data_IF_460999398662
#
_entry.id   IF_460999398662
#
_cell.length_a   1.000
_cell.length_b   1.000
_cell.length_c   1.000
_cell.angle_alpha   90.00
_cell.angle_beta   90.00
_cell.angle_gamma   90.00
#
_symmetry.space_group_name_H-M   'P 1'
#
loop_
_entity.id
_entity.type
_entity.pdbx_description
1 polymer ?
#
# COMPACT_ATOMS: atom_id res chain seq x y z
N UNK A 1 -28.91 42.57 -27.11
CA UNK A 1 -27.37 41.99 -26.85
C UNK A 1 -27.15 40.61 -26.93
N UNK A 2 -26.19 40.61 -27.53
CA UNK A 2 -25.67 38.86 -28.52
C UNK A 2 -25.24 37.92 -26.95
N UNK A 3 -25.39 37.28 -26.85
CA UNK A 3 -24.44 35.78 -26.01
C UNK A 3 -23.01 36.13 -26.49
N UNK A 4 -22.77 36.74 -27.79
CA UNK A 4 -21.61 36.34 -27.90
C UNK A 4 -20.48 37.58 -27.83
N UNK A 5 -21.38 38.81 -26.96
CA UNK A 5 -20.72 40.20 -26.21
C UNK A 5 -20.79 39.87 -24.98
N UNK A 6 -21.76 39.13 -24.05
CA UNK A 6 -21.16 38.62 -23.24
C UNK A 6 -20.35 37.04 -23.01
N UNK A 7 -19.63 36.44 -23.88
CA UNK A 7 -19.14 35.84 -23.70
C UNK A 7 -17.67 36.45 -23.92
N UNK A 8 -17.56 37.50 -24.64
CA UNK A 8 -16.28 38.20 -25.06
C UNK A 8 -15.90 39.72 -23.71
N UNK A 9 -16.96 39.58 -23.00
CA UNK A 9 -16.65 40.65 -21.98
C UNK A 9 -16.29 39.68 -20.54
N UNK A 10 -16.94 38.96 -20.74
CA UNK A 10 -16.51 37.38 -19.48
C UNK A 10 -15.11 37.14 -20.05
N UNK A 11 -14.64 36.95 -21.18
CA UNK A 11 -13.37 36.51 -21.15
C UNK A 11 -11.99 37.22 -20.70
N UNK A 12 -12.38 38.53 -21.11
CA UNK A 12 -11.70 39.62 -20.60
C UNK A 12 -12.02 39.95 -19.42
N UNK A 13 -12.20 39.84 -18.29
CA UNK A 13 -12.24 39.98 -16.81
C UNK A 13 -11.90 38.62 -16.36
N UNK A 14 -11.52 37.59 -16.84
CA UNK A 14 -10.76 36.17 -16.29
C UNK A 14 -9.51 35.81 -16.10
N UNK A 15 -8.98 36.64 -17.30
CA UNK A 15 -7.29 36.92 -17.81
C UNK A 15 -7.30 35.33 -18.73
N UNK A 16 -7.65 35.20 -19.85
CA UNK A 16 -7.28 34.36 -20.88
C UNK A 16 -6.17 33.52 -20.39
N UNK A 17 -5.05 33.86 -19.58
CA UNK A 17 -4.05 32.53 -19.45
C UNK A 17 -4.36 31.83 -18.38
N UNK A 18 -5.20 32.26 -17.33
CA UNK A 18 -5.98 31.07 -16.29
C UNK A 18 -6.73 30.01 -17.00
N UNK A 19 -7.52 30.65 -17.49
CA UNK A 19 -8.75 29.93 -18.49
C UNK A 19 -7.73 29.02 -19.03
N UNK A 20 -6.81 29.46 -20.06
CA UNK A 20 -5.92 27.87 -20.92
C UNK A 20 -4.95 27.66 -20.27
N UNK A 21 -5.01 27.74 -18.80
CA UNK A 21 -3.76 26.88 -17.53
C UNK A 21 -4.78 25.78 -17.36
N UNK A 22 -6.10 26.36 -17.10
CA UNK A 22 -6.96 24.97 -16.55
C UNK A 22 -7.18 24.14 -17.66
N UNK A 23 -7.59 24.72 -18.36
CA UNK A 23 -7.89 23.71 -19.70
C UNK A 23 -6.60 22.70 -20.13
N UNK A 24 -5.63 22.87 -20.03
CA UNK A 24 -4.15 22.43 -20.11
C UNK A 24 -3.96 21.46 -18.75
N UNK A 25 -4.68 22.10 -17.79
CA UNK A 25 -4.02 21.61 -16.79
C UNK A 25 -5.09 20.08 -16.68
N UNK A 26 -6.34 20.54 -17.13
CA UNK A 26 -6.97 18.99 -17.24
C UNK A 26 -7.13 18.16 -18.20
N UNK A 27 -6.45 18.85 -19.44
CA UNK A 27 -5.97 17.48 -20.54
C UNK A 27 -4.97 16.95 -20.20
N UNK A 28 -3.95 17.62 -20.06
CA UNK A 28 -2.70 16.65 -19.25
C UNK A 28 -3.00 16.01 -18.39
N UNK A 29 -3.88 16.12 -17.49
CA UNK A 29 -4.53 14.80 -16.54
C UNK A 29 -4.76 14.09 -16.94
N UNK A 30 -6.10 14.31 -17.69
CA UNK A 30 -6.69 13.10 -18.90
C UNK A 30 -5.85 12.39 -19.16
N UNK A 31 -4.79 13.52 -20.15
CA UNK A 31 -3.88 12.13 -20.69
C UNK A 31 -3.18 11.20 -20.01
N UNK A 32 -2.69 11.91 -18.81
CA UNK A 32 -1.60 11.50 -17.57
C UNK A 32 -2.45 10.11 -17.64
N UNK A 33 -4.05 9.98 -16.78
CA UNK A 33 -4.89 9.16 -15.86
C UNK A 33 -5.36 8.34 -17.52
N UNK A 34 -5.27 8.72 -19.21
CA UNK A 34 -5.49 7.64 -19.96
C UNK A 34 -3.76 6.97 -20.09
N UNK A 35 -2.97 7.34 -19.96
CA UNK A 35 -1.60 6.65 -20.01
C UNK A 35 -1.32 5.74 -18.66
N UNK A 36 -2.07 5.95 -17.41
CA UNK A 36 -1.56 5.58 -16.00
C UNK A 36 -2.21 5.22 -15.45
N UNK A 37 -3.75 5.19 -16.05
CA UNK A 37 -5.34 4.11 -16.44
C UNK A 37 -4.63 2.66 -16.69
N UNK A 38 -3.55 2.10 -15.32
CA UNK A 38 -3.19 0.73 -14.60
C UNK A 38 -4.84 0.10 -15.30
N UNK A 39 -4.83 -0.73 -16.33
CA UNK A 39 -5.89 -1.65 -16.43
C UNK A 39 -6.25 -2.30 -14.92
N UNK A 40 -6.69 -1.63 -14.39
CA UNK A 40 -7.27 -2.68 -13.26
C UNK A 40 -7.88 -3.98 -13.87
N UNK A 41 -6.97 -5.01 -13.64
CA UNK A 41 -6.84 -5.89 -14.88
C UNK A 41 -8.23 -6.54 -14.21
N UNK A 42 -9.52 -6.39 -14.83
CA UNK A 42 -10.45 -7.00 -14.29
C UNK A 42 -10.82 -8.56 -15.35
N UNK A 43 -9.71 -9.13 -15.13
CA UNK A 43 -9.23 -10.37 -15.18
C UNK A 43 -9.94 -10.99 -13.99
N UNK A 44 -10.23 -12.29 -13.69
CA UNK A 44 -10.22 -13.06 -12.45
C UNK A 44 -9.13 -13.25 -11.78
N UNK A 45 -8.93 -12.13 -10.82
CA UNK A 45 -8.04 -12.43 -9.86
C UNK A 45 -7.72 -13.67 -9.35
N UNK A 46 -6.67 -14.77 -10.19
CA UNK A 46 -6.32 -16.19 -10.01
C UNK A 46 -5.41 -15.55 -9.06
N UNK A 47 -6.17 -15.87 -7.64
CA UNK A 47 -5.64 -16.31 -6.31
C UNK A 47 -4.07 -16.71 -6.32
N UNK A 48 -3.31 -15.97 -6.62
CA UNK A 48 -1.97 -16.78 -6.86
C UNK A 48 -1.53 -16.98 -5.69
N UNK A 49 -1.27 -18.22 -5.31
CA UNK A 49 -1.69 -19.08 -4.15
C UNK A 49 -0.06 -19.02 -4.17
N UNK A 50 0.52 -18.75 -2.96
CA UNK A 50 1.71 -18.21 -2.40
C UNK A 50 2.17 -19.96 -2.00
N UNK A 51 1.37 -20.77 -1.88
CA UNK A 51 2.05 -22.13 -1.84
C UNK A 51 2.37 -22.32 -0.75
N UNK A 52 3.06 -24.04 0.16
CA UNK A 52 3.16 -24.45 1.42
C UNK A 52 4.08 -23.69 2.40
N UNK A 53 3.94 -23.20 3.26
CA UNK A 53 5.06 -22.50 3.72
C UNK A 53 5.76 -23.18 4.25
N UNK A 54 7.20 -23.00 4.09
CA UNK A 54 8.51 -23.51 4.22
C UNK A 54 9.44 -23.55 5.54
N UNK A 55 9.23 -22.11 5.92
CA UNK A 55 10.41 -21.83 6.83
C UNK A 55 10.07 -20.35 7.22
N UNK A 56 9.85 -19.76 8.58
CA UNK A 56 10.31 -18.22 9.41
C UNK A 56 11.67 -18.08 9.95
N UNK A 57 12.16 -16.80 9.22
CA UNK A 57 13.71 -16.46 9.68
C UNK A 57 12.93 -14.85 10.39
N UNK A 58 13.40 -15.18 12.00
CA UNK A 58 13.14 -13.83 12.70
C UNK A 58 14.79 -13.32 12.11
N UNK A 59 14.39 -11.50 12.04
CA UNK A 59 14.75 -10.65 11.80
C UNK A 59 14.92 -9.97 12.60
N UNK A 60 15.73 -8.45 12.67
CA UNK A 60 15.44 -7.35 13.60
C UNK A 60 14.30 -6.84 13.37
N UNK A 61 13.72 -6.53 14.16
CA UNK A 61 12.73 -5.52 14.52
C UNK A 61 11.25 -6.72 13.45
N UNK A 62 11.33 -8.13 13.05
CA UNK A 62 10.48 -8.30 12.29
C UNK A 62 10.46 -10.12 12.25
N UNK A 63 10.30 -10.65 10.81
CA UNK A 63 10.46 -11.93 10.58
C UNK A 63 10.25 -11.69 8.65
N UNK A 64 10.82 -12.79 8.49
CA UNK A 64 10.49 -13.13 6.91
C UNK A 64 10.18 -15.03 6.37
N UNK A 65 8.82 -14.72 6.33
CA UNK A 65 8.01 -16.29 5.73
C UNK A 65 8.01 -16.27 4.28
N UNK A 66 8.96 -17.46 4.11
CA UNK A 66 9.42 -18.36 2.98
C UNK A 66 8.27 -19.23 2.60
N UNK A 67 7.40 -19.26 1.76
CA UNK A 67 6.54 -20.30 0.73
C UNK A 67 6.87 -20.77 0.01
N UNK A 68 6.10 -21.49 -0.76
CA UNK A 68 6.72 -22.13 -1.81
C UNK A 68 6.59 -21.39 -3.35
N UNK A 69 5.98 -20.59 -3.44
CA UNK A 69 5.98 -19.54 -4.56
C UNK A 69 6.27 -18.15 -4.22
N UNK A 70 6.04 -17.97 -3.05
CA UNK A 70 6.34 -16.40 -2.53
C UNK A 70 7.29 -16.29 -0.95
N UNK A 71 7.61 -15.09 -0.74
CA UNK A 71 8.04 -14.13 0.57
C UNK A 71 7.66 -13.16 1.05
N UNK A 72 7.15 -13.53 2.06
CA UNK A 72 6.63 -12.30 2.76
C UNK A 72 7.50 -11.86 3.93
N UNK A 73 8.32 -10.56 3.72
CA UNK A 73 9.28 -9.64 4.74
C UNK A 73 7.65 -9.14 5.75
N UNK A 74 7.82 -9.04 6.97
CA UNK A 74 7.24 -8.12 8.12
C UNK A 74 8.00 -7.61 8.95
N UNK A 75 7.90 -6.09 8.76
CA UNK A 75 9.25 -5.18 9.19
C UNK A 75 8.27 -4.17 10.15
N UNK A 76 8.38 -4.53 11.80
CA UNK A 76 7.82 -3.22 12.45
C UNK A 76 9.21 -1.98 12.35
N UNK A 77 8.24 -1.07 11.78
CA UNK A 77 8.77 0.12 11.76
C UNK A 77 8.82 1.16 12.65
N UNK A 78 8.08 1.08 13.27
CA UNK A 78 7.32 1.25 15.29
C UNK A 78 6.63 0.59 15.78
N UNK A 79 6.21 0.33 16.88
CA UNK A 79 5.07 0.11 17.80
C UNK A 79 4.42 -0.21 17.69
N UNK A 80 3.64 0.78 16.41
CA UNK A 80 2.58 0.65 15.86
C UNK A 80 2.15 0.49 14.36
N UNK A 81 3.40 0.18 13.92
CA UNK A 81 3.75 0.52 12.23
C UNK A 81 4.17 -0.45 11.75
N UNK A 82 3.42 -1.69 10.86
CA UNK A 82 4.09 -2.50 10.60
C UNK A 82 4.00 -2.28 8.78
N UNK A 83 4.98 -2.75 8.40
CA UNK A 83 5.47 -2.97 6.59
C UNK A 83 5.42 -4.42 6.29
N UNK A 84 4.83 -4.92 5.46
CA UNK A 84 4.32 -5.80 4.41
C UNK A 84 4.78 -6.32 3.46
N UNK A 85 5.89 -6.85 3.15
CA UNK A 85 6.38 -7.10 1.77
C UNK A 85 6.47 -8.42 1.16
N UNK A 86 5.59 -8.46 0.03
CA UNK A 86 5.37 -9.80 -0.78
C UNK A 86 6.58 -9.92 -2.15
N UNK A 87 6.89 -10.93 -2.13
CA UNK A 87 7.86 -10.88 -3.40
C UNK A 87 7.52 -12.67 -3.94
N UNK A 88 7.47 -12.81 -5.26
CA UNK A 88 8.30 -11.96 -6.30
C UNK A 88 7.27 -10.74 -6.55
N UNK A 89 7.14 -9.62 -6.77
CA UNK A 89 6.34 -8.41 -7.22
C UNK A 89 7.77 -7.24 -6.77
N UNK A 90 7.26 -6.41 -7.70
CA UNK A 90 7.66 -5.20 -8.01
C UNK A 90 7.37 -3.89 -6.73
N UNK A 91 8.49 -3.77 -5.93
CA UNK A 91 8.88 -2.79 -4.77
C UNK A 91 8.19 -1.44 -5.20
N UNK A 92 7.44 -0.53 -4.44
CA UNK A 92 6.60 1.21 -4.65
C UNK A 92 8.33 1.62 -4.45
N UNK A 93 7.89 2.57 -5.33
CA UNK A 93 8.68 3.81 -5.49
C UNK A 93 9.15 4.21 -4.18
N UNK A 94 10.32 4.87 -3.47
CA UNK A 94 10.95 4.96 -2.02
C UNK A 94 9.77 6.36 -1.62
N UNK A 95 9.19 6.67 -2.77
CA UNK A 95 8.48 8.23 -2.48
C UNK A 95 8.05 8.58 -0.96
N UNK A 96 7.37 7.60 -0.60
CA UNK A 96 6.09 7.73 0.14
C UNK A 96 6.66 7.15 1.44
N UNK A 97 7.85 6.90 1.98
CA UNK A 97 8.45 6.81 3.43
C UNK A 97 9.51 7.68 3.72
N UNK A 98 9.71 8.85 4.05
CA UNK A 98 10.32 10.08 4.40
C UNK A 98 11.69 9.48 5.15
N UNK A 99 11.52 8.68 5.83
CA UNK A 99 12.72 8.20 6.63
C UNK A 99 12.92 6.25 6.44
N UNK A 100 14.78 6.64 6.63
CA UNK A 100 15.45 5.14 5.96
C UNK A 100 15.72 4.56 7.29
N UNK A 101 15.97 4.97 8.48
CA UNK A 101 16.33 4.97 9.63
C UNK A 101 15.54 4.57 10.76
N UNK A 102 14.92 3.25 11.38
CA UNK A 102 14.12 3.07 11.91
C UNK A 102 14.43 2.64 13.23
N UNK A 103 14.11 2.93 14.39
CA UNK A 103 14.56 2.60 15.89
C UNK A 103 14.07 1.00 15.68
N UNK A 104 15.17 0.13 16.42
CA UNK A 104 14.87 -1.05 16.48
C UNK A 104 13.52 -1.57 17.68
N UNK A 105 12.16 -2.28 17.09
CA UNK A 105 11.16 -2.70 17.74
C UNK A 105 11.34 -3.70 18.28
N UNK A 106 11.46 -4.07 19.54
CA UNK A 106 11.49 -5.30 20.56
C UNK A 106 9.69 -6.09 20.04
N UNK A 107 10.57 -7.07 19.08
CA UNK A 107 8.85 -7.95 18.78
C UNK A 107 9.17 -9.41 19.54
N UNK A 108 7.94 -9.77 19.79
CA UNK A 108 7.84 -11.43 20.14
C UNK A 108 6.93 -12.01 19.11
N UNK A 109 7.60 -13.16 18.53
CA UNK A 109 7.32 -14.21 18.04
C UNK A 109 6.93 -15.37 18.59
N UNK A 110 5.84 -15.54 18.16
CA UNK A 110 5.24 -16.69 18.87
C UNK A 110 4.30 -18.07 17.98
N UNK A 111 4.74 -18.87 17.75
CA UNK A 111 4.02 -19.61 17.17
C UNK A 111 3.50 -20.33 17.36
N UNK A 112 1.97 -20.92 16.82
CA UNK A 112 0.41 -20.99 16.72
C UNK A 112 0.29 -22.37 16.14
N UNK A 113 -0.79 -23.11 15.93
CA UNK A 113 -1.05 -24.79 15.81
C UNK A 113 -1.26 -23.93 13.75
N UNK A 114 -1.68 -22.63 14.03
CA UNK A 114 -1.98 -22.69 12.75
C UNK A 114 -1.46 -21.26 11.95
N UNK A 115 -0.65 -20.69 12.37
CA UNK A 115 0.54 -19.70 11.92
C UNK A 115 1.50 -18.94 13.35
N UNK A 116 1.74 -17.77 12.66
CA UNK A 116 2.83 -17.25 13.74
C UNK A 116 1.61 -15.74 14.16
N UNK A 117 2.36 -15.26 15.02
CA UNK A 117 1.52 -14.02 16.21
C UNK A 117 3.24 -13.09 16.27
N UNK A 118 3.52 -11.93 15.66
CA UNK A 118 3.71 -10.99 15.61
C UNK A 118 3.25 -9.86 16.49
N UNK A 119 4.27 -9.82 17.88
CA UNK A 119 3.90 -8.26 19.08
C UNK A 119 4.45 -7.75 19.18
N UNK A 120 4.44 -6.37 19.20
CA UNK A 120 5.04 -4.91 20.35
C UNK A 120 4.36 -4.89 20.96
N UNK A 121 3.54 -5.34 21.28
CA UNK A 121 2.51 -4.61 22.75
C UNK A 121 1.95 -3.31 22.20
N UNK A 122 1.64 -2.75 20.97
CA UNK A 122 0.84 -2.13 20.45
C UNK A 122 -0.06 -2.63 19.51
N UNK A 123 0.72 -3.39 18.64
CA UNK A 123 -0.03 -4.20 17.52
C UNK A 123 0.49 -5.65 17.65
N UNK A 124 -0.63 -6.18 17.13
CA UNK A 124 0.03 -7.69 16.76
C UNK A 124 -0.64 -7.98 15.40
N UNK A 125 0.06 -9.04 14.93
CA UNK A 125 -0.01 -9.21 13.73
C UNK A 125 -0.04 -10.60 13.78
N UNK A 126 -0.80 -11.71 13.30
CA UNK A 126 -1.15 -12.75 12.70
C UNK A 126 -1.12 -13.32 11.25
N UNK A 127 -0.57 -13.97 10.94
CA UNK A 127 0.28 -14.54 10.12
C UNK A 127 -0.53 -16.34 9.97
N UNK A 128 -1.41 -16.75 8.74
CA UNK A 128 -1.81 -18.35 8.70
C UNK A 128 -0.39 -19.01 8.21
N UNK A 129 -0.45 -19.83 7.75
CA UNK A 129 0.36 -20.71 7.12
C UNK A 129 -0.01 -20.62 5.40
N UNK A 130 -1.25 -20.23 5.19
CA UNK A 130 -1.66 -19.95 3.62
C UNK A 130 -0.73 -18.56 3.34
N UNK A 131 -0.60 -17.66 4.37
CA UNK A 131 -0.18 -16.55 3.57
C UNK A 131 -1.28 -15.58 3.92
N UNK A 132 -2.54 -15.61 4.52
CA UNK A 132 -3.63 -14.43 4.93
C UNK A 132 -2.72 -13.98 6.42
N UNK A 133 -3.46 -12.87 6.85
CA UNK A 133 -2.79 -12.12 7.39
C UNK A 133 -3.58 -11.15 8.21
N UNK A 134 -3.74 -11.53 9.31
CA UNK A 134 -4.76 -9.89 10.87
C UNK A 134 -4.05 -9.22 11.26
N UNK A 135 -4.69 -7.73 11.43
CA UNK A 135 -4.20 -6.94 12.54
C UNK A 135 -4.41 -7.10 13.32
N UNK A 136 -4.47 -6.73 14.51
CA UNK A 136 -5.17 -6.56 15.36
C UNK A 136 -4.47 -5.36 16.08
N UNK A 137 -5.35 -4.69 16.87
CA UNK A 137 -4.71 -2.95 17.95
C UNK A 137 -4.64 -4.15 19.48
N UNK A 138 -3.96 -3.19 20.21
CA UNK A 138 -3.82 -3.22 21.55
C UNK A 138 -4.86 -4.07 22.51
N UNK A 139 -5.84 -3.78 22.04
CA UNK A 139 -7.57 -3.68 22.37
C UNK A 139 -8.15 -4.65 21.82
N UNK A 140 -7.49 -5.78 21.21
CA UNK A 140 -7.72 -6.85 20.76
C UNK A 140 -8.76 -6.63 19.21
N UNK A 141 -9.00 -5.75 18.78
CA UNK A 141 -9.66 -5.14 18.00
C UNK A 141 -9.11 -5.35 16.71
N UNK A 142 -9.54 -6.07 15.48
CA UNK A 142 -9.19 -6.20 13.96
C UNK A 142 -9.41 -5.29 13.49
N UNK A 143 -7.94 -4.19 12.54
CA UNK A 143 -8.14 -2.97 11.88
C UNK A 143 -8.01 -3.49 10.61
N UNK A 144 -7.65 -4.81 9.89
CA UNK A 144 -7.65 -5.26 8.70
C UNK A 144 -7.10 -6.57 8.80
N UNK A 145 -7.64 -7.54 7.90
CA UNK A 145 -7.59 -8.90 7.15
C UNK A 145 -7.43 -8.60 5.73
N UNK A 146 -6.19 -9.46 5.26
CA UNK A 146 -5.41 -9.58 3.61
C UNK A 146 -5.73 -11.14 3.36
#
# INVERSE_FOLDING_TARGET
>A
MNLWDKFIYSFRSIGFRNALMTIYASLYRDWQERRYDLKQDTGPILEKQVGSFKEVRSIPSGAVFIFEHAEMEVLFLAPDLVRITWTPGDLPLHYALTDKTWEEVKIHLHEDPNGWDLTTGRLTLVIDTDGCTEIYNRDDQLLREE
#
